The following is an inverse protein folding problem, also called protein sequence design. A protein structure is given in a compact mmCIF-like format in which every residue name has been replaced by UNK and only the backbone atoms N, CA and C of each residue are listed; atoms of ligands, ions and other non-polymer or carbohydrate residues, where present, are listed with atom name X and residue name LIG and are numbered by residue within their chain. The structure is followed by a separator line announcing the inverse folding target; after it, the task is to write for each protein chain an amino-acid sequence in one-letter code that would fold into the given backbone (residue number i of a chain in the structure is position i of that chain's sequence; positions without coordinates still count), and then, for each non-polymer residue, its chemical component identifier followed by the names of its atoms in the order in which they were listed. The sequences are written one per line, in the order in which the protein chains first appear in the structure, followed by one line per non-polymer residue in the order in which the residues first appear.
data_IF_197004321591
#
_entry.id   IF_197004321591
#
_cell.length_a   1.000
_cell.length_b   1.000
_cell.length_c   1.000
_cell.angle_alpha   90.00
_cell.angle_beta   90.00
_cell.angle_gamma   90.00
#
_symmetry.space_group_name_H-M   'P 1'
#
loop_
_entity.id
_entity.type
_entity.pdbx_description
1 polymer ?
#
# COMPACT_ATOMS: atom_id res chain seq x y z
N UNK A 1 -14.17 -1.17 16.99
CA UNK A 1 -14.06 -0.14 17.78
C UNK A 1 -15.27 0.69 17.79
N UNK A 2 -16.04 0.84 15.94
CA UNK A 2 -17.54 0.95 15.94
C UNK A 2 -18.38 0.30 17.19
N UNK A 3 -18.36 -0.28 17.51
CA UNK A 3 -19.00 -1.22 18.75
C UNK A 3 -19.02 -0.05 19.94
N UNK A 4 -17.42 -0.14 20.69
CA UNK A 4 -17.14 0.39 21.79
C UNK A 4 -17.27 2.04 21.47
N UNK A 5 -17.49 2.61 21.00
CA UNK A 5 -18.06 3.59 20.95
C UNK A 5 -19.62 3.84 20.56
N UNK A 6 -20.07 3.21 19.79
CA UNK A 6 -21.37 3.08 20.12
C UNK A 6 -22.05 2.40 21.70
N UNK A 7 -21.18 1.54 22.04
CA UNK A 7 -21.43 1.46 23.40
C UNK A 7 -21.58 2.84 24.47
N UNK A 8 -21.00 3.97 24.41
CA UNK A 8 -20.74 4.76 24.93
C UNK A 8 -21.71 6.17 24.41
N UNK A 9 -21.89 5.90 23.00
CA UNK A 9 -23.22 6.78 22.82
C UNK A 9 -24.45 6.40 22.74
N UNK A 10 -24.58 5.26 23.40
CA UNK A 10 -25.98 4.78 23.73
C UNK A 10 -26.20 4.18 24.96
N UNK A 11 -26.21 5.17 26.12
CA UNK A 11 -26.20 4.29 27.08
C UNK A 11 -27.99 3.57 27.54
N UNK A 12 -28.02 2.40 27.82
CA UNK A 12 -28.94 1.72 27.86
C UNK A 12 -29.33 2.03 29.67
N UNK A 13 -30.30 2.26 30.16
CA UNK A 13 -30.58 1.75 31.38
C UNK A 13 -32.68 0.98 31.40
N UNK A 14 -31.77 -0.11 31.71
CA UNK A 14 -33.49 -0.64 32.02
C UNK A 14 -33.90 -0.84 33.46
N UNK A 15 -35.49 0.42 33.53
CA UNK A 15 -35.73 0.46 34.66
C UNK A 15 -37.21 -0.42 34.75
N UNK A 16 -38.08 -0.22 36.04
CA UNK A 16 -39.55 -1.23 36.06
C UNK A 16 -40.29 -0.46 35.31
N UNK A 17 -39.66 0.95 34.96
CA UNK A 17 -40.89 1.91 33.64
C UNK A 17 -40.56 1.47 32.41
N UNK A 18 -39.94 0.53 32.01
CA UNK A 18 -39.48 0.64 30.86
C UNK A 18 -37.87 0.84 30.43
N UNK A 19 -37.58 0.97 28.61
CA UNK A 19 -36.29 1.07 28.42
C UNK A 19 -35.99 2.47 27.83
N UNK A 20 -35.02 3.49 29.16
CA UNK A 20 -35.05 4.75 28.51
C UNK A 20 -33.24 4.68 27.81
N UNK A 21 -33.30 5.13 26.83
CA UNK A 21 -32.14 5.60 25.72
C UNK A 21 -31.53 6.76 25.72
N UNK A 22 -30.47 6.75 26.39
CA UNK A 22 -30.12 8.16 26.89
C UNK A 22 -28.67 8.02 25.46
N UNK A 23 -28.48 9.17 24.91
CA UNK A 23 -27.71 9.66 23.86
C UNK A 23 -27.30 10.51 23.60
N UNK A 24 -26.13 10.93 23.46
CA UNK A 24 -25.11 12.62 23.11
C UNK A 24 -25.10 12.85 21.83
N UNK A 25 -26.14 13.85 21.34
CA UNK A 25 -25.99 14.50 20.57
C UNK A 25 -24.88 14.76 19.65
N UNK A 26 -23.56 15.25 20.02
CA UNK A 26 -22.81 15.61 19.46
C UNK A 26 -21.80 14.14 19.20
N UNK A 27 -21.83 13.58 20.62
CA UNK A 27 -21.28 11.76 19.77
C UNK A 27 -21.79 11.12 18.48
N UNK A 28 -22.98 11.11 18.44
CA UNK A 28 -23.75 10.41 17.75
C UNK A 28 -23.65 11.49 16.27
N UNK A 29 -23.48 12.66 15.97
CA UNK A 29 -23.15 13.31 14.95
C UNK A 29 -21.83 12.88 14.38
N UNK A 30 -20.27 12.93 15.53
CA UNK A 30 -19.37 12.92 15.30
C UNK A 30 -19.20 10.80 14.76
N UNK A 31 -19.83 10.02 15.22
CA UNK A 31 -19.87 8.73 14.64
C UNK A 31 -20.54 8.74 13.14
N UNK A 32 -21.37 9.47 13.12
CA UNK A 32 -22.36 9.93 11.55
C UNK A 32 -21.22 10.21 10.78
N UNK A 33 -20.53 11.50 10.67
CA UNK A 33 -19.51 12.16 10.02
C UNK A 33 -18.14 10.91 9.65
N UNK A 34 -18.08 9.97 10.66
CA UNK A 34 -16.51 9.20 10.69
C UNK A 34 -17.10 8.06 9.67
N UNK A 35 -18.52 7.52 10.29
CA UNK A 35 -19.03 6.80 9.11
C UNK A 35 -19.56 7.01 7.58
N UNK A 36 -19.67 7.82 7.32
CA UNK A 36 -19.68 8.59 5.98
C UNK A 36 -18.16 9.11 5.62
N UNK A 37 -17.15 9.19 5.91
CA UNK A 37 -16.12 9.71 5.51
C UNK A 37 -14.85 7.87 5.53
N UNK A 38 -16.06 7.23 5.85
CA UNK A 38 -14.79 5.28 5.79
C UNK A 38 -16.07 5.28 4.75
N UNK A 39 -17.10 5.46 4.43
CA UNK A 39 -17.31 5.15 2.97
C UNK A 39 -17.16 6.00 1.91
N UNK A 40 -17.04 7.17 2.05
CA UNK A 40 -16.42 7.85 0.95
C UNK A 40 -15.43 7.58 0.58
N UNK A 41 -14.35 7.05 1.43
CA UNK A 41 -12.88 6.26 1.26
C UNK A 41 -12.75 5.02 0.58
N UNK A 42 -13.91 4.25 1.12
CA UNK A 42 -13.97 2.87 0.27
C UNK A 42 -14.42 3.09 -0.88
N UNK A 43 -15.27 4.14 -1.15
CA UNK A 43 -15.81 4.42 -2.47
C UNK A 43 -14.72 4.68 -3.64
N UNK A 44 -14.17 5.63 -2.96
CA UNK A 44 -12.80 6.12 -3.85
C UNK A 44 -11.84 5.22 -4.17
N UNK A 45 -11.58 4.33 -3.16
CA UNK A 45 -10.89 3.03 -3.01
C UNK A 45 -10.97 2.21 -4.48
N UNK A 46 -12.50 1.59 -4.04
CA UNK A 46 -13.07 1.02 -5.44
C UNK A 46 -13.21 1.82 -6.78
N UNK A 47 -13.66 2.93 -6.70
CA UNK A 47 -13.45 3.79 -8.03
C UNK A 47 -12.10 3.58 -8.88
N UNK A 48 -10.94 3.92 -8.28
CA UNK A 48 -9.55 4.01 -8.56
C UNK A 48 -9.08 2.41 -8.99
N UNK A 49 -9.19 1.58 -7.89
CA UNK A 49 -8.87 0.33 -8.61
C UNK A 49 -9.98 -0.07 -9.75
N UNK A 50 -10.78 0.39 -10.37
CA UNK A 50 -11.18 0.36 -11.85
C UNK A 50 -10.63 0.99 -12.41
N UNK A 51 -10.28 2.66 -12.18
CA UNK A 51 -9.31 3.18 -13.15
C UNK A 51 -8.05 2.12 -13.17
N UNK A 52 -7.20 2.03 -12.36
CA UNK A 52 -6.21 1.03 -12.50
C UNK A 52 -6.23 -0.20 -13.27
N UNK A 53 -7.49 -0.71 -13.53
CA UNK A 53 -7.58 -1.86 -14.44
C UNK A 53 -7.56 -1.21 -15.63
N UNK A 54 -8.15 -0.16 -16.21
CA UNK A 54 -8.67 0.52 -17.11
C UNK A 54 -7.42 1.26 -18.07
N UNK A 55 -6.46 1.50 -16.93
CA UNK A 55 -5.46 1.75 -17.45
C UNK A 55 -4.23 1.31 -18.11
N UNK A 56 -3.91 1.83 -19.59
CA UNK A 56 -3.77 3.33 -19.77
C UNK A 56 -4.92 4.03 -20.25
N UNK A 57 -6.11 3.58 -20.64
CA UNK A 57 -7.06 4.28 -21.17
C UNK A 57 -7.69 5.15 -19.80
N UNK A 58 -8.96 5.78 -20.51
CA UNK A 58 -10.20 6.78 -19.41
C UNK A 58 -10.61 5.96 -19.47
N UNK A 59 -11.34 5.94 -18.06
CA UNK A 59 -12.72 5.58 -17.77
C UNK A 59 -14.20 5.91 -18.77
N UNK A 60 -14.14 7.75 -18.87
CA UNK A 60 -15.31 8.31 -20.19
C UNK A 60 -14.62 7.80 -21.49
N UNK A 61 -13.79 7.79 -22.01
CA UNK A 61 -13.02 7.38 -22.99
C UNK A 61 -13.92 5.69 -23.49
N UNK A 62 -13.25 5.05 -22.53
CA UNK A 62 -13.69 3.94 -22.61
C UNK A 62 -15.49 3.55 -23.07
N UNK A 63 -15.94 4.24 -22.06
CA UNK A 63 -17.63 4.54 -22.02
C UNK A 63 -18.64 4.77 -23.03
N UNK A 64 -17.44 6.32 -23.51
CA UNK A 64 -18.26 7.05 -24.57
C UNK A 64 -17.43 5.95 -26.19
N UNK A 65 -16.95 5.21 -26.17
CA UNK A 65 -16.11 4.00 -27.28
C UNK A 65 -17.21 3.27 -27.27
N UNK A 66 -17.92 2.49 -26.17
CA UNK A 66 -18.65 1.13 -26.33
C UNK A 66 -20.37 2.05 -26.43
N UNK A 67 -20.36 3.24 -26.05
CA UNK A 67 -21.61 3.86 -26.23
C UNK A 67 -21.73 3.93 -27.85
N UNK A 68 -20.52 4.48 -28.48
CA UNK A 68 -20.83 4.81 -29.36
C UNK A 68 -20.50 3.32 -30.46
N UNK A 69 -19.75 2.53 -30.15
CA UNK A 69 -19.90 1.41 -30.96
C UNK A 69 -20.94 0.79 -30.93
N UNK A 70 -21.85 0.28 -29.72
CA UNK A 70 -23.29 0.15 -29.45
C UNK A 70 -24.71 0.88 -30.26
N UNK A 71 -24.34 2.05 -30.38
CA UNK A 71 -25.17 2.92 -31.16
C UNK A 71 -24.91 2.44 -32.43
N UNK A 72 -23.57 2.25 -33.41
CA UNK A 72 -23.34 2.28 -34.57
C UNK A 72 -24.20 0.65 -34.66
N UNK A 73 -23.78 -0.44 -33.73
CA UNK A 73 -24.61 -2.06 -34.00
C UNK A 73 -26.10 -2.04 -34.12
N UNK A 74 -26.87 -0.82 -33.18
CA UNK A 74 -28.07 -0.92 -33.14
C UNK A 74 -28.64 0.47 -34.45
N UNK A 75 -28.01 1.07 -34.91
CA UNK A 75 -28.66 2.25 -35.99
C UNK A 75 -28.02 1.10 -37.01
N UNK A 76 -27.48 -0.06 -37.41
CA UNK A 76 -27.06 -0.93 -38.47
C UNK A 76 -28.06 -1.26 -39.06
N UNK A 77 -28.71 -2.08 -37.73
CA UNK A 77 -30.03 -2.68 -37.76
C UNK A 77 -30.83 -2.04 -38.33
N UNK A 78 -30.95 -0.92 -38.49
CA UNK A 78 -32.01 0.50 -39.07
C UNK A 78 -31.77 1.21 -40.06
N UNK A 79 -30.08 0.81 -40.88
CA UNK A 79 -30.38 1.24 -42.53
C UNK A 79 -28.98 1.71 -42.55
N UNK A 80 -27.94 1.36 -41.45
CA UNK A 80 -26.28 1.99 -41.96
C UNK A 80 -25.60 0.51 -41.81
N UNK A 81 -25.47 0.19 -43.03
CA UNK A 81 -24.00 -1.07 -43.41
C UNK A 81 -22.45 -1.24 -42.85
N UNK A 82 -23.28 -0.81 -41.09
CA UNK A 82 -21.65 -1.07 -40.37
C UNK A 82 -21.82 -1.36 -39.29
N UNK A 83 -21.30 -2.88 -39.08
CA UNK A 83 -21.81 -3.28 -37.58
C UNK A 83 -20.01 -3.24 -37.24
N UNK A 84 -19.63 -2.54 -35.62
CA UNK A 84 -18.53 -2.90 -35.29
C UNK A 84 -18.34 -4.22 -34.46
N UNK A 85 -19.15 -4.58 -34.37
CA UNK A 85 -19.34 -6.17 -33.78
C UNK A 85 -19.00 -7.24 -34.78
N UNK A 86 -19.35 -7.27 -36.17
CA UNK A 86 -18.70 -8.07 -37.21
C UNK A 86 -20.31 -9.10 -36.97
N UNK A 87 -21.82 -9.03 -36.25
CA UNK A 87 -22.99 -9.99 -36.74
C UNK A 87 -22.57 -10.49 -35.16
N UNK A 88 -21.63 -10.45 -34.48
CA UNK A 88 -21.66 -10.89 -33.28
C UNK A 88 -23.07 -10.42 -32.27
N UNK A 89 -23.09 -9.53 -31.98
CA UNK A 89 -24.33 -9.00 -30.97
C UNK A 89 -25.16 -9.37 -31.34
N UNK A 90 -25.70 -9.71 -32.73
CA UNK A 90 -26.82 -10.55 -33.11
C UNK A 90 -26.72 -11.79 -32.95
N UNK A 91 -25.95 -12.24 -33.21
CA UNK A 91 -25.66 -14.20 -32.50
C UNK A 91 -26.07 -14.00 -31.00
N UNK A 92 -25.57 -13.31 -30.54
CA UNK A 92 -25.91 -13.29 -28.83
C UNK A 92 -27.18 -12.77 -28.34
N UNK A 93 -27.53 -12.17 -29.49
CA UNK A 93 -29.13 -12.39 -28.65
C UNK A 93 -30.49 -13.67 -29.00
N UNK A 94 -30.03 -14.93 -29.70
CA UNK A 94 -30.28 -16.28 -29.73
C UNK A 94 -30.48 -16.67 -28.34
N UNK A 95 -29.22 -16.31 -27.57
CA UNK A 95 -29.09 -16.65 -26.54
C UNK A 95 -29.62 -16.18 -25.37
N UNK A 96 -30.38 -17.08 -24.21
CA UNK A 96 -30.64 -16.90 -23.15
C UNK A 96 -29.58 -16.34 -21.76
N UNK A 97 -30.06 -15.03 -21.10
CA UNK A 97 -31.48 -14.90 -21.14
C UNK A 97 -31.96 -13.67 -22.06
N UNK A 98 -30.88 -13.44 -22.65
CA UNK A 98 -31.22 -12.72 -23.90
C UNK A 98 -32.52 -12.61 -24.77
N UNK A 99 -32.39 -13.42 -25.26
CA UNK A 99 -33.84 -14.09 -26.32
C UNK A 99 -34.89 -14.05 -25.38
N UNK A 100 -35.07 -13.17 -24.14
CA UNK A 100 -36.40 -13.73 -22.99
C UNK A 100 -36.93 -11.97 -23.64
N UNK A 101 -35.84 -11.41 -23.84
CA UNK A 101 -36.67 -9.49 -24.16
C UNK A 101 -36.80 -9.48 -25.46
N UNK A 102 -37.60 -8.01 -25.59
CA UNK A 102 -37.99 -7.35 -26.91
C UNK A 102 -36.60 -7.48 -27.93
N UNK A 103 -37.12 -7.90 -29.18
CA UNK A 103 -35.68 -7.66 -29.94
C UNK A 103 -34.90 -6.54 -30.73
N UNK A 104 -35.81 -5.05 -30.10
CA UNK A 104 -35.06 -4.07 -29.89
C UNK A 104 -33.86 -3.80 -28.39
N UNK A 105 -34.75 -4.48 -27.49
CA UNK A 105 -33.66 -5.02 -26.04
C UNK A 105 -33.18 -5.98 -26.09
N UNK A 106 -32.99 -6.79 -26.54
CA UNK A 106 -32.58 -7.78 -26.79
C UNK A 106 -31.25 -7.00 -27.67
N UNK A 107 -31.23 -6.82 -28.79
CA UNK A 107 -30.01 -6.10 -29.28
C UNK A 107 -28.93 -5.09 -28.58
N UNK A 108 -29.96 -4.28 -28.07
CA UNK A 108 -29.16 -3.37 -26.87
C UNK A 108 -28.33 -3.62 -26.08
N UNK A 109 -28.70 -4.96 -25.70
CA UNK A 109 -27.96 -5.63 -24.64
C UNK A 109 -26.79 -6.17 -25.14
N UNK A 110 -27.12 -7.04 -26.05
CA UNK A 110 -26.34 -7.79 -26.81
C UNK A 110 -25.06 -6.81 -27.59
N UNK A 111 -25.39 -5.68 -28.24
CA UNK A 111 -24.36 -4.64 -28.52
C UNK A 111 -23.53 -4.17 -27.25
N UNK A 112 -24.14 -3.74 -26.16
CA UNK A 112 -23.26 -2.99 -25.44
C UNK A 112 -22.49 -4.66 -24.41
N UNK A 113 -23.41 -5.13 -24.78
CA UNK A 113 -22.06 -7.05 -23.64
C UNK A 113 -20.65 -7.11 -24.64
N UNK A 114 -21.50 -7.06 -26.11
CA UNK A 114 -20.42 -7.22 -27.07
C UNK A 114 -19.15 -6.45 -26.96
N UNK A 115 -19.41 -4.81 -27.07
CA UNK A 115 -18.40 -4.08 -27.19
C UNK A 115 -17.69 -4.05 -25.80
N UNK A 116 -18.44 -4.34 -24.73
CA UNK A 116 -17.50 -3.84 -23.53
C UNK A 116 -17.06 -5.27 -23.77
N UNK A 117 -16.84 -6.48 -23.63
CA UNK A 117 -16.04 -7.36 -24.03
C UNK A 117 -15.33 -7.30 -24.77
N UNK A 118 -15.55 -6.86 -26.10
CA UNK A 118 -14.17 -6.15 -27.24
C UNK A 118 -13.32 -5.56 -26.56
N UNK A 119 -13.79 -4.34 -25.90
CA UNK A 119 -13.13 -3.36 -25.16
C UNK A 119 -12.21 -3.73 -23.57
N UNK A 120 -12.52 -4.81 -23.31
CA UNK A 120 -11.76 -5.27 -22.28
C UNK A 120 -10.88 -6.39 -22.36
N UNK A 121 -11.00 -6.99 -23.73
CA UNK A 121 -9.83 -7.93 -24.53
C UNK A 121 -8.60 -6.83 -24.69
N UNK A 122 -9.16 -5.39 -25.72
CA UNK A 122 -8.18 -4.40 -25.95
C UNK A 122 -7.19 -4.10 -24.76
N UNK A 123 -8.08 -4.00 -23.76
CA UNK A 123 -7.34 -3.38 -22.58
C UNK A 123 -6.75 -4.13 -21.66
N UNK A 124 -6.88 -5.32 -21.62
CA UNK A 124 -6.13 -6.80 -21.79
C UNK A 124 -4.81 -6.83 -22.43
N UNK A 125 -4.97 -6.97 -23.56
CA UNK A 125 -3.78 -6.95 -24.71
C UNK A 125 -2.75 -5.78 -25.11
N UNK A 126 -3.23 -4.64 -24.72
CA UNK A 126 -2.23 -3.58 -24.41
C UNK A 126 -1.29 -3.54 -23.14
N UNK A 127 -2.06 -4.06 -21.74
CA UNK A 127 -1.87 -4.15 -20.78
C UNK A 127 -0.88 -5.34 -20.38
N UNK A 128 -1.16 -6.68 -21.26
CA UNK A 128 -0.05 -7.46 -21.43
C UNK A 128 1.11 -7.31 -22.24
N UNK A 129 1.14 -6.46 -23.48
CA UNK A 129 1.54 -6.05 -24.42
C UNK A 129 3.17 -4.91 -23.43
N UNK A 130 2.42 -3.95 -22.47
CA UNK A 130 3.02 -3.36 -21.45
C UNK A 130 4.41 -4.16 -20.40
N UNK A 131 3.58 -4.98 -19.51
CA UNK A 131 3.78 -5.84 -19.07
C UNK A 131 5.04 -7.30 -19.37
N UNK A 132 5.01 -7.63 -21.08
CA UNK A 132 5.89 -7.86 -21.62
C UNK A 132 7.06 -7.46 -22.19
N UNK A 133 7.16 -5.81 -22.34
CA UNK A 133 8.19 -4.79 -22.76
C UNK A 133 8.60 -4.21 -21.18
N UNK A 134 8.34 -4.52 -20.11
CA UNK A 134 8.90 -4.60 -18.62
C UNK A 134 9.79 -5.66 -18.30
N UNK A 135 9.68 -6.90 -18.94
CA UNK A 135 10.57 -7.82 -18.62
C UNK A 135 12.21 -7.70 -19.52
N UNK A 136 11.53 -6.63 -20.62
CA UNK A 136 13.38 -6.62 -20.81
C UNK A 136 14.04 -5.76 -20.04
N UNK A 137 15.51 -6.38 -19.86
CA UNK A 137 16.38 -6.44 -18.90
C UNK A 137 17.28 -5.61 -19.27
N UNK A 138 17.50 -5.30 -20.71
CA UNK A 138 18.56 -4.39 -21.09
C UNK A 138 18.82 -3.34 -21.26
N UNK A 139 18.24 -2.52 -20.73
CA UNK A 139 18.20 -1.25 -20.43
C UNK A 139 19.14 -0.76 -19.16
N UNK A 140 18.94 -1.51 -18.12
CA UNK A 140 20.09 -1.53 -16.72
C UNK A 140 20.62 -1.49 -17.27
N UNK A 141 21.43 -2.59 -18.27
CA UNK A 141 23.01 -2.61 -18.22
C UNK A 141 23.87 -2.00 -19.04
N UNK A 142 22.80 -1.57 -20.07
CA UNK A 142 23.66 -0.36 -20.86
C UNK A 142 23.98 1.19 -20.09
N UNK A 143 24.59 1.80 -20.93
CA UNK A 143 24.83 3.39 -20.42
C UNK A 143 24.15 4.38 -20.77
N UNK A 144 23.84 4.92 -19.80
CA UNK A 144 22.46 6.20 -19.98
C UNK A 144 23.08 7.59 -21.39
N UNK A 145 22.39 7.66 -21.69
CA UNK A 145 22.62 7.92 -22.93
C UNK A 145 22.91 7.41 -24.15
N UNK A 146 23.72 6.46 -24.03
CA UNK A 146 24.62 5.40 -25.12
C UNK A 146 23.32 4.26 -25.03
N UNK A 147 22.36 4.13 -25.86
CA UNK A 147 21.55 2.95 -25.97
C UNK A 147 21.05 2.73 -27.37
N UNK A 148 21.18 1.26 -27.31
CA UNK A 148 21.14 0.72 -28.47
C UNK A 148 19.91 0.21 -29.22
N UNK A 149 19.87 0.25 -31.00
CA UNK A 149 18.88 0.03 -31.53
C UNK A 149 17.63 -0.62 -30.89
N UNK A 150 17.32 -1.94 -30.27
CA UNK A 150 16.81 -2.85 -29.75
C UNK A 150 15.98 -1.24 -28.45
N UNK A 151 17.11 -1.15 -27.15
CA UNK A 151 16.64 -0.48 -26.51
C UNK A 151 15.91 0.89 -27.04
N UNK A 152 16.07 1.59 -28.03
CA UNK A 152 15.44 3.07 -28.58
C UNK A 152 13.92 2.74 -28.95
N UNK A 153 14.04 1.71 -29.53
CA UNK A 153 12.58 0.76 -30.14
C UNK A 153 11.67 0.33 -28.63
N UNK A 154 12.43 -0.53 -27.87
CA UNK A 154 11.76 -0.43 -26.54
C UNK A 154 11.07 1.08 -26.02
N UNK A 155 11.89 1.88 -25.58
CA UNK A 155 11.53 3.30 -25.18
C UNK A 155 10.17 4.27 -26.06
N UNK A 156 10.25 3.82 -27.53
CA UNK A 156 9.13 4.13 -28.51
C UNK A 156 8.09 3.41 -27.90
N UNK A 157 7.98 2.21 -28.06
CA UNK A 157 7.05 1.22 -27.68
C UNK A 157 6.19 1.38 -26.32
N UNK A 158 7.04 1.59 -25.71
CA UNK A 158 6.90 1.79 -24.15
C UNK A 158 6.05 3.43 -23.85
N UNK A 159 6.36 4.25 -24.87
CA UNK A 159 6.23 5.35 -24.42
C UNK A 159 4.49 5.71 -25.21
N UNK A 160 4.54 4.79 -26.23
CA UNK A 160 3.37 4.55 -27.07
C UNK A 160 2.00 4.05 -26.38
N UNK A 161 2.55 2.59 -25.65
CA UNK A 161 1.80 1.80 -25.19
C UNK A 161 1.13 2.54 -23.98
N UNK A 162 1.84 3.61 -22.75
CA UNK A 162 1.63 3.93 -21.47
C UNK A 162 0.72 5.46 -21.93
N UNK A 163 1.22 6.12 -22.82
CA UNK A 163 0.58 7.06 -23.28
C UNK A 163 1.09 8.57 -21.89
N UNK A 164 0.98 9.90 -22.66
CA UNK A 164 1.30 10.89 -22.25
C UNK A 164 0.36 11.67 -20.29
N UNK A 165 -0.02 10.16 -19.61
CA UNK A 165 -0.56 10.59 -19.25
C UNK A 165 -0.34 9.86 -17.55
N UNK A 166 -0.37 11.35 -16.16
CA UNK A 166 0.00 10.91 -15.03
C UNK A 166 -0.81 9.95 -14.67
N UNK A 167 0.26 8.65 -14.63
CA UNK A 167 -0.48 7.50 -14.04
C UNK A 167 -0.63 7.76 -12.52
N UNK A 168 -1.78 6.80 -11.63
CA UNK A 168 -2.12 6.77 -10.29
C UNK A 168 -1.14 5.98 -9.46
N UNK A 169 -0.81 5.40 -8.68
CA UNK A 169 0.05 5.43 -7.69
C UNK A 169 0.03 3.97 -8.15
N UNK A 170 -1.41 3.20 -7.72
CA UNK A 170 -1.26 1.61 -8.44
C UNK A 170 -1.72 1.03 -9.64
N UNK A 171 -1.42 2.23 -11.30
CA UNK A 171 -1.52 2.35 -12.20
C UNK A 171 -0.74 0.77 -12.42
N UNK A 172 0.06 0.74 -12.33
CA UNK A 172 1.44 -0.39 -12.85
C UNK A 172 1.32 -1.94 -12.12
N UNK A 173 0.33 -1.92 -10.61
CA UNK A 173 0.90 -2.39 -10.11
C UNK A 173 0.35 -4.07 -10.87
N UNK A 174 -0.58 -4.18 -11.10
CA UNK A 174 -1.10 -5.13 -12.37
C UNK A 174 -0.67 -5.53 -13.99
N UNK A 175 0.30 -4.89 -14.04
CA UNK A 175 1.27 -5.18 -15.05
C UNK A 175 2.76 -5.41 -14.83
N UNK A 176 2.89 -5.32 -13.40
CA UNK A 176 4.82 -5.57 -13.17
C UNK A 176 5.15 -6.81 -13.49
N UNK A 177 6.03 -7.12 -13.84
CA UNK A 177 6.70 -8.66 -14.28
C UNK A 177 6.89 -8.96 -12.80
N UNK A 178 6.83 -10.95 -12.94
CA UNK A 178 6.93 -11.51 -11.74
C UNK A 178 8.66 -11.67 -11.77
N UNK A 179 9.07 -11.61 -9.89
CA UNK A 179 10.44 -11.34 -10.42
C UNK A 179 11.27 -12.69 -10.39
N UNK A 180 11.89 -12.97 -11.35
CA UNK A 180 12.52 -13.93 -12.20
C UNK A 180 13.15 -14.79 -11.23
N UNK A 181 12.95 -15.97 -11.37
CA UNK A 181 13.91 -17.56 -10.61
C UNK A 181 15.09 -17.46 -11.09
N UNK A 182 16.51 -17.18 -10.62
CA UNK A 182 17.55 -17.45 -11.54
C UNK A 182 18.04 -19.01 -11.29
N UNK A 183 18.86 -19.56 -12.44
CA UNK A 183 18.88 -20.87 -12.15
C UNK A 183 20.02 -21.42 -11.42
N UNK A 184 19.70 -22.29 -10.87
CA UNK A 184 20.61 -22.85 -9.62
C UNK A 184 22.50 -23.28 -10.02
N UNK A 185 22.59 -22.94 -11.42
CA UNK A 185 24.06 -23.51 -12.11
C UNK A 185 24.47 -21.74 -12.07
N UNK A 186 23.62 -20.77 -12.47
CA UNK A 186 23.88 -19.54 -12.72
C UNK A 186 24.23 -18.66 -11.21
N UNK A 187 23.31 -19.18 -10.11
CA UNK A 187 23.12 -19.13 -9.13
C UNK A 187 24.54 -19.21 -8.16
N UNK A 188 25.10 -20.78 -8.64
CA UNK A 188 26.59 -21.19 -7.69
C UNK A 188 27.44 -20.23 -8.81
N UNK A 189 27.50 -20.18 -9.67
CA UNK A 189 28.58 -19.37 -10.59
C UNK A 189 28.93 -18.19 -10.03
N UNK A 190 28.10 -17.43 -9.22
CA UNK A 190 27.74 -15.90 -9.03
C UNK A 190 28.31 -16.21 -7.71
N UNK A 191 27.67 -16.76 -6.98
CA UNK A 191 28.24 -17.48 -5.31
C UNK A 191 29.81 -17.36 -5.18
N UNK A 192 30.30 -18.35 -6.01
CA UNK A 192 31.83 -18.72 -6.66
C UNK A 192 32.56 -17.62 -6.79
N UNK A 193 32.23 -17.05 -7.64
CA UNK A 193 32.77 -15.51 -8.12
C UNK A 193 32.88 -14.67 -7.14
N UNK A 194 31.64 -14.56 -6.33
CA UNK A 194 31.40 -13.72 -4.90
C UNK A 194 32.67 -13.97 -3.80
N UNK A 195 32.38 -15.56 -3.50
CA UNK A 195 33.54 -15.81 -2.48
C UNK A 195 35.06 -15.50 -2.91
N UNK A 196 35.08 -16.06 -3.97
CA UNK A 196 36.56 -16.16 -4.54
C UNK A 196 37.81 -15.01 -3.76
N UNK A 197 37.36 -13.38 -4.27
CA UNK A 197 38.59 -12.95 -3.20
C UNK A 197 38.41 -12.62 -1.50
N UNK A 198 37.45 -13.55 -1.11
CA UNK A 198 37.37 -13.15 0.27
C UNK A 198 38.34 -14.53 0.79
N UNK A 199 38.55 -15.86 -0.15
CA UNK A 199 39.29 -16.87 0.35
C UNK A 199 40.64 -17.12 0.21
N UNK A 200 41.62 -18.18 0.39
CA UNK A 200 42.51 -18.69 -0.13
C UNK A 200 42.35 -19.86 -1.08
N UNK A 201 43.12 -20.34 -1.80
CA UNK A 201 43.18 -20.90 -2.88
C UNK A 201 42.42 -22.81 -2.17
N UNK A 202 42.71 -22.98 -1.14
CA UNK A 202 42.30 -24.14 -0.52
C UNK A 202 41.01 -24.13 0.17
N UNK A 203 40.79 -22.41 0.76
CA UNK A 203 39.16 -22.73 1.23
C UNK A 203 38.86 -22.74 -0.39
N UNK A 204 38.65 -21.86 -1.20
CA UNK A 204 38.09 -21.95 -2.36
C UNK A 204 37.63 -23.52 -2.99
N UNK A 205 39.00 -23.89 -2.77
CA UNK A 205 38.89 -25.33 -3.59
C UNK A 205 37.63 -26.60 -2.78
N UNK A 206 37.71 -25.94 -1.49
CA UNK A 206 36.87 -26.64 -0.42
C UNK A 206 35.64 -26.33 -0.90
N UNK A 207 35.21 -24.61 -0.64
CA UNK A 207 33.80 -24.40 -1.24
C UNK A 207 33.54 -24.69 -2.82
N UNK A 208 34.10 -24.99 -3.85
CA UNK A 208 33.84 -25.40 -4.98
C UNK A 208 33.45 -26.91 -4.82
N UNK A 209 33.26 -27.84 -4.34
CA UNK A 209 33.61 -28.81 -4.12
C UNK A 209 32.15 -29.07 -3.04
N UNK A 210 31.67 -28.16 -2.45
CA UNK A 210 30.62 -28.26 -1.38
C UNK A 210 29.39 -27.65 -2.59
N UNK A 211 29.60 -26.27 -3.43
CA UNK A 211 28.76 -25.83 -4.29
C UNK A 211 28.26 -26.89 -5.32
N UNK A 212 29.57 -27.59 -6.11
CA UNK A 212 29.09 -28.90 -6.82
C UNK A 212 28.22 -30.28 -6.36
N UNK A 213 28.78 -30.46 -4.92
CA UNK A 213 27.28 -31.26 -4.34
C UNK A 213 26.33 -30.84 -4.05
N UNK A 214 26.27 -29.22 -3.77
CA UNK A 214 24.74 -28.51 -3.26
C UNK A 214 24.16 -28.95 -4.85
N UNK A 215 24.49 -28.12 -5.68
CA UNK A 215 24.46 -28.42 -7.68
C UNK A 215 23.34 -29.39 -7.68
N UNK A 216 24.45 -30.77 -7.58
CA UNK A 216 24.25 -32.11 -7.83
C UNK A 216 23.25 -32.82 -7.34
N UNK A 217 23.16 -32.58 -5.82
CA UNK A 217 22.63 -33.34 -4.98
C UNK A 217 21.09 -32.73 -4.51
N UNK A 218 21.04 -32.06 -2.82
CA UNK A 218 19.83 -31.27 -2.60
C UNK A 218 19.60 -30.15 -2.80
N UNK A 219 20.55 -29.50 -3.61
CA UNK A 219 20.04 -28.03 -4.36
C UNK A 219 19.00 -27.83 -5.55
N UNK A 220 19.06 -29.25 -5.96
CA UNK A 220 17.91 -29.36 -6.97
C UNK A 220 16.69 -29.22 -6.78
N UNK A 221 16.11 -30.30 -5.60
CA UNK A 221 15.39 -30.96 -5.09
C UNK A 221 14.63 -29.29 -4.64
N UNK A 222 15.42 -28.03 -3.29
CA UNK A 222 15.08 -27.37 -3.28
C UNK A 222 14.81 -25.97 -4.54
N UNK A 223 15.24 -26.02 -5.81
CA UNK A 223 15.49 -25.20 -6.66
C UNK A 223 13.77 -26.05 -7.49
N UNK A 224 13.50 -27.05 -6.91
CA UNK A 224 12.31 -27.81 -7.79
C UNK A 224 10.89 -27.00 -6.22
N UNK A 225 11.40 -26.90 -5.57
CA UNK A 225 10.18 -26.67 -4.40
C UNK A 225 10.36 -24.98 -4.65
N UNK A 226 11.39 -24.30 -5.13
CA UNK A 226 11.56 -22.92 -4.99
C UNK A 226 10.87 -22.68 -6.69
N UNK A 227 10.76 -23.37 -7.60
CA UNK A 227 10.03 -22.86 -8.73
C UNK A 227 7.78 -23.14 -8.39
N UNK A 228 7.87 -24.22 -7.42
CA UNK A 228 6.75 -24.57 -7.31
C UNK A 228 6.08 -23.37 -6.75
N UNK A 229 6.54 -22.49 -5.59
CA UNK A 229 6.34 -21.46 -4.77
C UNK A 229 6.61 -20.39 -5.80
N UNK A 230 7.00 -19.93 -6.50
CA UNK A 230 7.86 -19.28 -7.84
C UNK A 230 6.18 -19.21 -8.64
N UNK A 231 5.74 -20.21 -9.30
CA UNK A 231 4.64 -20.74 -10.01
C UNK A 231 3.12 -20.22 -9.10
N UNK A 232 3.16 -20.09 -8.24
CA UNK A 232 2.11 -19.93 -6.62
C UNK A 232 1.99 -18.48 -6.35
N UNK A 233 2.87 -17.79 -6.10
CA UNK A 233 3.19 -16.54 -5.55
C UNK A 233 3.43 -15.08 -6.32
N UNK A 234 2.82 -14.12 -5.61
CA UNK A 234 2.96 -12.81 -6.67
C UNK A 234 4.70 -12.21 -6.77
N UNK A 235 5.20 -12.69 -5.66
CA UNK A 235 6.62 -12.85 -5.09
C UNK A 235 7.18 -14.07 -4.70
N UNK A 236 7.82 -14.90 -5.01
CA UNK A 236 8.23 -15.63 -3.90
C UNK A 236 9.69 -15.36 -2.87
N UNK A 237 9.62 -13.71 -3.12
CA UNK A 237 11.17 -14.06 -1.66
C UNK A 237 10.58 -13.00 -0.87
N UNK A 238 9.21 -12.45 -1.39
CA UNK A 238 8.71 -11.00 -0.13
C UNK A 238 8.24 -11.88 1.20
N UNK A 239 7.46 -12.45 1.33
CA UNK A 239 7.11 -13.25 2.43
C UNK A 239 8.21 -13.99 3.38
N UNK A 240 9.21 -14.43 2.97
CA UNK A 240 9.83 -15.16 3.34
C UNK A 240 11.49 -13.63 4.09
N UNK A 241 11.37 -13.37 3.01
CA UNK A 241 12.35 -12.02 3.82
C UNK A 241 11.99 -10.77 4.31
N UNK A 242 10.39 -10.48 4.78
CA UNK A 242 10.10 -10.18 5.85
C UNK A 242 10.20 -11.13 6.79
N UNK A 243 9.79 -12.08 7.10
CA UNK A 243 9.73 -12.92 8.02
C UNK A 243 10.99 -13.64 8.89
N UNK A 244 11.89 -14.05 8.12
CA UNK A 244 13.18 -14.25 8.28
C UNK A 244 14.21 -13.48 8.32
N UNK A 245 14.13 -12.47 7.43
CA UNK A 245 15.48 -11.10 7.70
C UNK A 245 14.76 -10.57 8.75
N UNK A 246 13.75 -9.98 9.20
CA UNK A 246 12.70 -9.07 10.01
C UNK A 246 12.21 -8.88 10.76
N UNK A 247 10.94 -10.42 11.36
CA UNK A 247 10.43 -10.54 12.11
C UNK A 247 10.92 -11.70 12.92
N UNK A 248 11.55 -11.98 12.48
CA UNK A 248 12.14 -13.62 13.23
C UNK A 248 13.71 -13.09 14.03
N UNK A 249 14.11 -12.51 13.54
CA UNK A 249 15.34 -11.21 14.63
C UNK A 249 14.65 -10.69 16.16
N UNK A 250 15.42 -11.24 16.98
CA UNK A 250 15.44 -11.37 18.13
C UNK A 250 15.88 -10.18 18.69
N UNK A 251 16.77 -9.50 18.18
CA UNK A 251 18.05 -8.33 18.45
C UNK A 251 16.91 -7.28 18.70
N UNK A 252 17.52 -6.34 19.60
CA UNK A 252 16.97 -4.87 19.48
C UNK A 252 17.06 -4.15 17.85
N UNK A 253 15.81 -3.89 17.83
CA UNK A 253 16.08 -3.01 16.48
C UNK A 253 15.93 -1.83 16.44
N UNK A 254 16.19 -0.99 16.81
CA UNK A 254 16.47 0.30 17.52
C UNK A 254 18.37 0.88 16.32
N UNK A 255 19.00 0.09 16.70
CA UNK A 255 20.25 -0.25 16.33
C UNK A 255 21.01 -1.02 15.07
N UNK A 256 19.85 -2.22 14.82
CA UNK A 256 19.98 -3.42 14.49
C UNK A 256 19.30 -3.32 13.12
N UNK A 257 18.42 -2.60 12.98
CA UNK A 257 17.45 -2.73 11.79
C UNK A 257 16.72 -1.46 11.32
N UNK A 258 16.39 -0.52 12.82
CA UNK A 258 15.75 1.02 12.41
C UNK A 258 16.73 1.75 11.79
N UNK A 259 16.77 2.47 10.55
CA UNK A 259 17.27 3.63 9.72
C UNK A 259 16.43 5.13 9.66
N UNK A 260 17.27 6.39 9.82
CA UNK A 260 16.87 7.54 9.79
C UNK A 260 17.22 8.28 8.98
N UNK A 261 16.47 9.39 7.87
CA UNK A 261 17.08 9.89 7.23
C UNK A 261 16.85 11.46 7.65
N UNK A 262 17.65 12.52 7.56
CA UNK A 262 17.68 13.93 8.08
C UNK A 262 17.99 14.89 6.73
N UNK A 263 16.50 15.11 6.63
CA UNK A 263 16.49 16.53 5.46
C UNK A 263 16.89 17.51 5.95
N UNK A 264 17.01 18.13 6.97
CA UNK A 264 16.89 19.63 7.85
C UNK A 264 18.74 20.18 7.41
N UNK A 265 19.63 20.01 6.75
CA UNK A 265 20.77 20.38 6.94
C UNK A 265 20.82 22.12 6.17
N UNK A 266 20.10 21.95 5.02
CA UNK A 266 19.64 23.38 4.22
C UNK A 266 18.59 24.21 4.33
N UNK A 267 17.10 23.64 5.51
CA UNK A 267 16.05 24.24 4.78
C UNK A 267 16.19 25.14 6.40
N UNK A 268 16.39 26.78 6.18
CA UNK A 268 15.95 27.63 6.99
C UNK A 268 14.28 27.75 7.19
N UNK A 269 13.56 27.11 8.13
CA UNK A 269 12.22 27.63 8.27
C UNK A 269 12.43 28.33 9.60
N UNK A 270 10.57 28.19 10.07
CA UNK A 270 11.06 29.38 11.57
C UNK A 270 11.26 28.38 12.74
N UNK A 271 11.79 29.35 13.38
CA UNK A 271 12.33 28.86 14.80
C UNK A 271 11.42 28.01 15.62
N UNK A 272 10.13 28.74 15.66
CA UNK A 272 8.94 28.09 16.41
C UNK A 272 9.09 26.77 16.50
N UNK A 273 9.06 26.14 17.25
CA UNK A 273 9.51 24.51 17.66
C UNK A 273 7.74 24.13 17.24
N UNK A 274 6.42 24.96 17.61
CA UNK A 274 5.48 24.34 17.86
C UNK A 274 5.16 24.43 16.12
N UNK A 275 5.10 25.85 15.46
CA UNK A 275 4.95 25.72 14.53
C UNK A 275 5.56 24.60 13.32
N UNK A 276 6.77 24.07 13.86
CA UNK A 276 7.37 23.82 12.63
C UNK A 276 6.83 22.02 13.07
N UNK A 277 6.80 21.78 14.33
CA UNK A 277 5.85 20.63 14.11
C UNK A 277 4.39 20.03 13.54
N UNK A 278 3.50 21.19 13.63
CA UNK A 278 2.33 21.32 13.11
C UNK A 278 2.14 21.41 11.67
N UNK A 279 3.64 22.39 10.89
CA UNK A 279 3.25 22.15 9.58
C UNK A 279 3.93 20.78 9.47
N UNK A 280 4.74 19.92 10.00
CA UNK A 280 5.49 18.89 9.55
C UNK A 280 4.13 18.09 9.58
N UNK A 281 3.28 17.85 10.60
CA UNK A 281 2.04 16.77 10.78
C UNK A 281 1.26 16.91 9.87
N UNK A 282 0.64 18.28 9.64
CA UNK A 282 -0.09 19.04 8.17
C UNK A 282 0.57 18.36 7.31
N UNK A 283 1.60 18.27 6.67
CA UNK A 283 1.99 18.09 5.63
C UNK A 283 2.27 16.58 5.38
N UNK A 284 2.32 15.64 6.28
CA UNK A 284 2.45 13.49 6.56
C UNK A 284 1.19 13.53 6.37
N UNK A 285 0.20 14.19 6.97
CA UNK A 285 -1.34 13.81 6.90
C UNK A 285 -1.88 14.69 5.48
N UNK A 286 -1.65 15.21 5.13
CA UNK A 286 -1.93 15.67 3.67
C UNK A 286 -1.56 14.80 2.55
N UNK A 287 -0.21 14.49 2.62
CA UNK A 287 0.55 13.48 2.05
C UNK A 287 -0.24 11.94 2.01
N UNK A 288 -0.65 11.46 3.27
CA UNK A 288 -1.48 10.31 3.81
C UNK A 288 -2.68 10.63 2.83
N UNK A 289 -3.60 11.40 2.93
CA UNK A 289 -4.36 11.70 2.31
C UNK A 289 -4.14 11.54 0.76
N UNK A 290 -3.07 11.61 0.30
CA UNK A 290 -3.00 11.46 -1.49
C UNK A 290 -2.40 10.25 -1.50
N UNK A 291 -2.19 9.18 -0.76
CA UNK A 291 -1.68 8.19 -0.91
C UNK A 291 -3.06 7.27 -0.77
N UNK A 292 -3.73 7.69 0.19
CA UNK A 292 -5.16 7.03 0.41
C UNK A 292 -5.87 7.43 -1.40
N UNK A 293 -6.20 8.70 -1.76
CA UNK A 293 -6.38 8.74 -3.02
C UNK A 293 -5.55 8.22 -4.38
N UNK A 294 -4.70 7.53 -3.34
CA UNK A 294 -3.81 7.22 -5.21
C UNK A 294 -3.67 8.65 -5.91
N UNK A 295 -3.09 9.67 -5.95
CA UNK A 295 -3.29 10.72 -6.23
C UNK A 295 -1.39 11.40 -6.45
N UNK A 296 -0.83 9.96 -6.04
CA UNK A 296 0.91 10.03 -5.80
C UNK A 296 1.24 9.59 -7.33
N UNK A 297 1.91 10.27 -7.76
CA UNK A 297 3.05 9.68 -8.71
C UNK A 297 3.49 8.02 -8.16
N UNK A 298 3.45 7.27 -8.81
CA UNK A 298 4.27 5.93 -8.71
C UNK A 298 5.96 6.01 -9.25
N UNK A 299 6.55 6.20 -8.25
CA UNK A 299 8.26 6.18 -8.45
C UNK A 299 8.41 5.86 -10.48
N UNK A 300 9.48 6.17 -11.00
CA UNK A 300 9.60 5.98 -12.33
C UNK A 300 10.97 5.84 -12.52
N UNK A 301 11.94 5.08 -12.91
CA UNK A 301 13.20 5.50 -13.69
C UNK A 301 12.91 5.81 -15.08
N UNK A 302 13.63 6.84 -15.18
CA UNK A 302 13.50 7.44 -16.59
C UNK A 302 12.03 8.04 -17.16
N UNK A 303 11.24 7.86 -16.09
CA UNK A 303 9.80 8.19 -16.36
C UNK A 303 8.98 7.31 -17.31
N UNK A 304 9.94 5.98 -17.47
CA UNK A 304 9.32 4.63 -18.18
C UNK A 304 9.56 3.72 -17.75
N UNK A 305 10.41 3.60 -16.77
CA UNK A 305 10.09 1.93 -15.61
C UNK A 305 9.37 2.58 -14.54
N UNK A 306 8.12 1.81 -14.25
CA UNK A 306 7.35 2.28 -12.74
C UNK A 306 8.28 0.75 -11.84
N UNK A 307 8.64 1.55 -11.05
CA UNK A 307 9.00 0.39 -9.67
C UNK A 307 7.26 0.46 -8.77
N UNK A 308 7.60 -0.56 -8.18
CA UNK A 308 6.17 -1.08 -7.04
C UNK A 308 6.01 -0.21 -6.46
N UNK A 309 5.00 0.02 -5.87
CA UNK A 309 4.43 1.06 -4.93
C UNK A 309 3.47 0.29 -3.95
N UNK A 310 3.33 -1.15 -3.78
CA UNK A 310 2.72 -1.61 -2.53
C UNK A 310 3.54 -1.06 -0.81
N UNK A 311 4.92 -0.62 -0.88
CA UNK A 311 5.06 -0.58 0.35
C UNK A 311 4.34 0.78 0.73
N UNK A 312 4.00 1.62 0.26
CA UNK A 312 3.41 2.83 0.45
C UNK A 312 2.21 2.77 1.62
N UNK A 313 1.23 1.82 1.11
CA UNK A 313 -0.11 0.89 1.99
C UNK A 313 0.51 1.34 3.71
N UNK A 314 1.88 0.79 3.59
CA UNK A 314 2.55 0.59 4.89
C UNK A 314 3.45 1.86 5.76
N UNK A 315 3.29 2.84 4.82
CA UNK A 315 4.04 4.04 5.22
C UNK A 315 2.98 5.20 7.19
N UNK A 316 1.94 4.72 6.68
CA UNK A 316 0.83 5.09 7.93
C UNK A 316 0.33 4.48 8.27
N UNK A 317 -0.29 4.29 9.58
CA UNK A 317 -1.05 3.60 10.01
C UNK A 317 -0.52 2.43 10.79
N UNK A 318 0.97 1.88 10.39
CA UNK A 318 1.49 0.84 10.64
C UNK A 318 2.39 0.69 12.13
N UNK A 319 2.10 -0.66 12.68
CA UNK A 319 3.31 -0.68 13.54
C UNK A 319 3.89 -1.95 13.75
N UNK A 320 4.69 -2.43 14.36
CA UNK A 320 5.52 -3.43 14.28
C UNK A 320 5.05 -4.01 16.32
N UNK A 321 4.30 -4.94 16.20
CA UNK A 321 3.92 -5.54 17.74
C UNK A 321 5.06 -6.60 18.05
N UNK A 322 5.67 -7.00 18.89
CA UNK A 322 6.55 -7.71 19.22
C UNK A 322 5.65 -8.73 19.69
N UNK A 323 6.55 -10.23 19.03
CA UNK A 323 5.66 -11.79 19.33
C UNK A 323 6.91 -12.47 20.02
N UNK A 324 6.78 -13.62 20.83
CA UNK A 324 7.95 -14.33 21.54
C UNK A 324 9.22 -14.94 20.63
N UNK A 325 8.49 -15.35 19.08
CA UNK A 325 9.67 -15.94 18.46
C UNK A 325 9.30 -15.23 16.90
N UNK A 326 8.61 -14.56 17.08
CA UNK A 326 8.04 -13.85 15.87
C UNK A 326 7.55 -12.75 15.81
N UNK A 327 7.99 -11.45 15.33
CA UNK A 327 7.16 -10.07 14.90
C UNK A 327 6.04 -10.00 14.44
N UNK A 328 4.71 -9.29 14.20
CA UNK A 328 3.91 -9.20 13.11
C UNK A 328 3.75 -7.51 12.93
N UNK A 329 3.52 -7.31 11.69
CA UNK A 329 3.23 -5.82 11.43
C UNK A 329 2.02 -6.06 11.01
N UNK A 330 1.42 -4.99 11.96
CA UNK A 330 -0.28 -4.91 11.86
C UNK A 330 -0.32 -3.57 11.16
N UNK A 331 -1.33 -3.18 10.28
CA UNK A 331 -1.90 -2.28 9.43
C UNK A 331 -3.10 -2.11 9.84
N UNK A 332 -3.80 -0.31 9.87
CA UNK A 332 -4.87 -0.22 10.82
C UNK A 332 -5.26 0.55 10.26
N UNK A 333 -6.61 0.40 9.68
CA UNK A 333 -7.99 1.40 9.02
C UNK A 333 -8.36 2.32 10.01
N UNK A 334 -8.32 3.89 9.47
CA UNK A 334 -9.23 4.84 9.43
C UNK A 334 -8.37 5.50 11.06
N UNK A 335 -7.36 5.49 11.53
CA UNK A 335 -7.02 6.05 12.53
C UNK A 335 -6.70 7.35 12.66
N UNK A 336 -7.29 8.36 13.83
CA UNK A 336 -8.00 9.82 13.66
C UNK A 336 -7.22 10.75 14.44
N UNK A 337 -6.26 10.33 14.64
CA UNK A 337 -5.12 11.15 16.13
C UNK A 337 -3.76 10.26 15.62
N UNK A 338 -2.84 11.48 16.13
CA UNK A 338 -1.09 11.00 16.40
C UNK A 338 -0.92 10.56 18.06
N UNK A 339 0.07 10.08 17.84
CA UNK A 339 0.78 10.70 19.23
C UNK A 339 1.95 11.31 19.53
N UNK A 340 2.32 12.32 20.22
CA UNK A 340 3.09 12.97 20.76
C UNK A 340 3.92 12.65 21.93
N UNK A 341 4.84 12.59 21.53
CA UNK A 341 6.32 12.27 23.03
C UNK A 341 6.52 13.77 23.51
N UNK A 342 6.45 14.06 24.89
CA UNK A 342 7.12 15.20 25.51
C UNK A 342 7.56 15.11 26.76
N UNK A 343 8.74 15.46 27.53
CA UNK A 343 9.29 15.11 28.76
C UNK A 343 8.72 13.51 29.23
N UNK A 344 8.84 12.61 28.50
CA UNK A 344 8.16 11.36 28.81
C UNK A 344 6.80 10.93 29.26
N UNK A 345 6.12 11.77 28.22
CA UNK A 345 4.33 11.68 28.58
C UNK A 345 4.08 11.50 27.06
N UNK A 346 3.01 10.64 26.86
CA UNK A 346 2.79 10.93 25.91
C UNK A 346 0.57 11.23 25.81
N UNK A 347 0.36 11.51 24.67
CA UNK A 347 -0.35 12.91 24.01
C UNK A 347 -0.82 12.42 22.85
N UNK A 348 -2.01 12.02 23.57
CA UNK A 348 -3.18 11.75 22.06
C UNK A 348 -3.71 13.28 21.70
N UNK A 349 -3.47 13.22 20.26
CA UNK A 349 -3.82 14.91 19.50
C UNK A 349 -4.65 14.24 18.26
N UNK A 350 -5.88 14.86 18.34
CA UNK A 350 -6.82 14.68 17.69
C UNK A 350 -6.32 15.50 16.72
N UNK A 351 -6.03 14.67 15.26
CA UNK A 351 -5.71 15.48 13.78
C UNK A 351 -6.95 16.11 13.23
N UNK A 352 -8.26 15.71 14.05
CA UNK A 352 -9.44 15.72 13.22
C UNK A 352 -10.32 17.07 13.98
N UNK A 353 -11.38 17.67 13.01
CA UNK A 353 -12.23 18.21 13.71
C UNK A 353 -13.18 18.84 12.80
N UNK A 354 -14.62 18.63 13.03
CA UNK A 354 -15.61 19.22 12.55
C UNK A 354 -15.68 18.33 10.96
N UNK A 355 -15.36 16.96 10.71
CA UNK A 355 -15.38 16.56 9.36
C UNK A 355 -14.29 16.70 8.52
N UNK A 356 -13.38 17.27 9.20
CA UNK A 356 -11.88 17.76 8.24
C UNK A 356 -10.93 17.83 8.80
N UNK A 357 -9.49 17.71 8.02
CA UNK A 357 -8.22 17.49 9.03
C UNK A 357 -8.21 19.09 9.80
N UNK A 358 -7.57 19.15 10.68
CA UNK A 358 -7.08 20.44 11.62
C UNK A 358 -6.14 21.59 10.32
N UNK A 359 -6.20 22.85 10.64
CA UNK A 359 -5.59 23.54 9.69
C UNK A 359 -3.37 23.49 10.88
N UNK A 360 -2.95 24.09 9.99
CA UNK A 360 -1.65 24.21 10.74
C UNK A 360 -1.67 24.80 11.97
N UNK A 361 -2.35 26.18 11.91
CA UNK A 361 -2.89 27.09 13.27
C UNK A 361 -3.48 26.16 14.28
N UNK A 362 -4.52 25.60 14.22
CA UNK A 362 -4.87 24.37 15.22
C UNK A 362 -4.26 23.68 15.57
N UNK A 363 -3.38 22.46 14.76
CA UNK A 363 -2.09 21.88 15.47
C UNK A 363 -1.22 22.71 15.98
N UNK A 364 -0.39 23.84 15.64
CA UNK A 364 0.35 24.35 16.45
C UNK A 364 -0.27 24.76 17.62
N UNK A 365 -1.50 25.51 17.86
CA UNK A 365 -2.12 25.49 19.33
C UNK A 365 -2.15 24.17 20.46
N UNK A 366 -1.94 22.90 19.31
CA UNK A 366 -2.22 21.61 20.59
C UNK A 366 -0.97 21.33 21.03
N UNK A 367 0.01 21.56 19.68
CA UNK A 367 1.92 21.67 20.31
C UNK A 367 1.65 22.64 21.04
N UNK A 368 1.61 23.91 21.03
CA UNK A 368 1.61 24.58 22.18
C UNK A 368 1.52 24.23 23.32
N UNK A 369 0.10 24.00 23.55
CA UNK A 369 -0.18 23.11 24.58
C UNK A 369 0.39 22.40 25.63
N UNK A 370 0.80 21.70 24.77
CA UNK A 370 1.97 20.02 24.95
C UNK A 370 3.02 20.66 25.03
N UNK A 371 3.97 21.86 24.84
CA UNK A 371 5.18 22.42 25.34
C UNK A 371 5.34 22.88 26.35
N UNK A 372 4.27 23.80 26.85
CA UNK A 372 3.51 24.44 27.74
C UNK A 372 3.03 23.55 29.57
N UNK A 373 2.84 22.34 28.62
CA UNK A 373 2.56 21.39 30.11
C UNK A 373 3.60 21.07 30.79
N UNK A 374 3.61 21.16 31.90
CA UNK A 374 4.82 21.19 33.14
C UNK A 374 4.57 20.05 34.00
N UNK A 375 3.40 19.39 33.81
CA UNK A 375 2.84 18.55 35.12
C UNK A 375 3.94 16.92 34.75
N UNK A 376 3.91 16.50 35.89
CA UNK A 376 5.00 15.47 35.83
C UNK A 376 4.67 13.88 35.42
N UNK A 377 5.66 13.20 34.29
CA UNK A 377 5.14 11.85 34.16
C UNK A 377 5.14 11.12 35.40
N UNK A 378 3.94 10.30 35.07
CA UNK A 378 3.56 8.91 36.04
C UNK A 378 5.15 8.10 36.58
N UNK A 379 4.88 7.27 37.74
CA UNK A 379 5.76 6.72 37.94
C UNK A 379 6.27 5.57 36.81
N UNK A 380 7.50 5.74 36.54
CA UNK A 380 7.87 4.78 35.09
C UNK A 380 7.95 5.02 33.98
N UNK A 381 6.71 6.02 33.89
CA UNK A 381 6.40 6.19 32.26
C UNK A 381 7.20 6.60 31.30
N UNK A 382 8.45 7.89 31.98
CA UNK A 382 9.63 8.43 31.11
C UNK A 382 10.53 7.36 30.56
N UNK A 383 10.25 6.16 31.25
CA UNK A 383 11.16 4.87 30.17
C UNK A 383 10.35 4.15 29.81
N UNK A 384 9.06 4.02 29.60
CA UNK A 384 7.95 3.14 28.59
C UNK A 384 8.80 3.29 27.16
N UNK A 385 8.94 3.83 26.62
CA UNK A 385 9.56 3.90 25.29
C UNK A 385 10.70 3.35 25.09
N UNK A 386 11.78 3.45 25.73
CA UNK A 386 12.91 2.59 25.75
C UNK A 386 12.54 0.95 26.20
N UNK A 387 11.27 0.55 26.38
CA UNK A 387 10.51 -1.41 26.16
C UNK A 387 10.80 -1.59 24.79
N UNK A 388 10.49 -0.39 24.03
CA UNK A 388 10.84 -0.92 22.03
C UNK A 388 11.82 -0.83 21.66
N UNK A 389 12.92 -0.29 22.49
CA UNK A 389 14.20 -0.54 21.86
C UNK A 389 15.06 -1.81 22.51
N UNK A 390 14.41 -2.41 23.22
CA UNK A 390 14.93 -3.79 23.80
C UNK A 390 15.15 -4.91 23.11
N UNK A 391 15.33 -6.26 23.80
CA UNK A 391 15.14 -7.42 23.04
C UNK A 391 13.64 -7.77 22.73
N UNK A 392 13.29 -8.19 21.31
CA UNK A 392 12.01 -8.33 20.95
C UNK A 392 11.70 -9.42 21.76
N UNK A 393 12.28 -10.41 22.33
CA UNK A 393 11.69 -11.35 23.10
C UNK A 393 11.30 -10.75 24.50
N UNK A 394 11.86 -10.32 25.26
CA UNK A 394 11.84 -9.72 26.61
C UNK A 394 10.39 -8.64 26.44
N UNK A 395 10.66 -7.53 24.94
CA UNK A 395 9.74 -6.62 25.12
C UNK A 395 8.27 -7.54 25.03
N UNK A 396 8.40 -8.42 23.97
CA UNK A 396 7.06 -9.36 24.15
C UNK A 396 6.33 -10.14 25.10
N UNK A 397 7.11 -10.03 26.04
CA UNK A 397 7.05 -10.76 27.74
C UNK A 397 6.14 -9.16 28.13
N UNK A 398 7.09 -8.23 28.49
CA UNK A 398 6.65 -7.44 29.11
C UNK A 398 4.95 -7.27 28.32
N UNK A 399 4.98 -6.95 27.01
CA UNK A 399 3.87 -6.14 27.15
C UNK A 399 2.65 -7.55 27.18
N UNK A 400 2.83 -8.93 27.12
CA UNK A 400 1.82 -9.89 27.17
C UNK A 400 1.55 -10.15 28.86
N UNK A 401 2.43 -9.68 30.11
CA UNK A 401 2.50 -9.46 31.24
C UNK A 401 1.48 -8.07 31.47
N UNK A 402 2.00 -6.82 30.97
CA UNK A 402 1.80 -5.52 31.62
C UNK A 402 0.70 -4.97 30.74
N UNK A 403 0.31 -5.24 29.65
CA UNK A 403 -0.27 -4.52 28.53
C UNK A 403 -1.74 -4.92 28.12
N UNK A 404 -1.77 -6.18 28.37
CA UNK A 404 -3.09 -6.89 28.50
C UNK A 404 -4.44 -6.49 28.80
N UNK A 405 -4.40 -5.52 29.57
CA UNK A 405 -5.27 -5.15 30.79
C UNK A 405 -5.64 -3.85 31.04
N UNK A 406 -6.94 -3.00 31.58
CA UNK A 406 -6.62 -1.76 32.14
C UNK A 406 -6.15 -0.90 31.76
N UNK A 407 -5.73 0.13 32.36
CA UNK A 407 -5.21 1.22 31.29
C UNK A 407 -4.24 1.07 29.98
N UNK A 408 -3.25 0.46 30.61
CA UNK A 408 -2.18 -0.11 29.96
C UNK A 408 -2.51 -0.52 28.17
N UNK A 409 -3.36 -1.19 28.53
CA UNK A 409 -4.08 -1.95 27.23
C UNK A 409 -4.37 -1.11 26.30
N UNK A 410 -5.72 -0.05 26.70
CA UNK A 410 -6.29 1.00 26.05
C UNK A 410 -4.94 2.24 25.35
N UNK A 411 -3.76 2.28 26.30
CA UNK A 411 -3.04 3.47 26.11
C UNK A 411 -2.50 2.74 24.92
N UNK A 412 -1.80 1.93 25.24
CA UNK A 412 -0.77 0.79 24.48
C UNK A 412 -1.85 0.56 22.76
N UNK A 413 -3.21 0.21 22.92
CA UNK A 413 -3.81 0.45 21.49
C UNK A 413 -4.14 1.89 20.81
N UNK A 414 -4.41 2.48 21.70
CA UNK A 414 -3.77 4.12 21.16
C UNK A 414 -2.29 4.49 20.45
N UNK A 415 -1.53 4.31 21.43
CA UNK A 415 -0.63 4.23 20.43
C UNK A 415 0.17 3.36 19.46
N UNK A 416 -0.28 2.18 19.16
CA UNK A 416 -0.36 0.72 18.16
C UNK A 416 -1.58 1.63 16.90
N UNK A 417 -2.42 2.00 17.41
CA UNK A 417 -3.48 2.78 16.14
C UNK A 417 -3.13 4.17 15.86
N UNK A 418 -1.80 4.94 16.05
CA UNK A 418 -1.62 6.08 15.67
C UNK A 418 -1.00 6.30 14.08
N UNK A 419 -1.29 7.24 13.76
CA UNK A 419 -1.33 7.70 11.90
C UNK A 419 0.18 7.45 11.54
N UNK A 420 1.23 7.91 12.36
CA UNK A 420 2.40 8.33 12.48
C UNK A 420 3.30 8.63 13.75
N UNK A 421 3.79 8.23 13.90
CA UNK A 421 4.42 8.63 15.34
C UNK A 421 4.98 10.22 15.26
N UNK A 422 4.84 11.45 15.89
CA UNK A 422 5.32 12.61 15.73
C UNK A 422 6.00 12.72 16.90
N UNK A 423 7.69 12.86 17.32
CA UNK A 423 8.19 13.00 18.62
C UNK A 423 8.22 14.43 18.12
N UNK A 424 7.54 15.56 19.15
CA UNK A 424 7.86 16.82 19.75
C UNK A 424 9.61 16.93 19.95
N UNK A 425 10.10 16.91 19.08
CA UNK A 425 11.65 16.73 19.27
C UNK A 425 11.90 18.26 20.76
N UNK A 426 11.89 17.79 21.83
CA UNK A 426 12.13 18.49 22.74
C UNK A 426 14.06 18.89 22.24
N UNK A 427 14.04 20.17 22.43
CA UNK A 427 15.58 20.61 21.97
C UNK A 427 16.59 19.91 22.79
N UNK A 428 17.44 19.94 21.47
CA UNK A 428 18.76 19.36 21.86
C UNK A 428 19.38 20.91 22.26
#
# INVERSE_FOLDING_TARGET
MAEAKLAVAFSFNVSHEGVRLDYDKELVKELMHTAKRSWRYRFIRFWNNIKNVVFPFTMPSVVALIVLTSSLTVHDYFDMNFDPTFGLARRLTTFAPWNLLPARESLIVSAVTMNTVGWATVIFLVRWSIQMLLHYHGVMYERRGIYSLKTRIWFILMRLLQGNRKPQLYSFSGMMPILPLPPLKDTMQRYLRSVRPLLDDNEYTRMLNLAMEFETGVGRRFQRYLYFKWLISTNYVSDWWEEYVYLRSRSPIMINSNFYAMDTLLFRGTKNQAARAANLIYSLLSFRRMLHRQDVTPLMLDSLIPLDSWQYQRTFDTTRVPGIETDRVFHFDNSTHIVALHKGRYYKVPTHGKGRLLNPKELELQMERILEDTSPPQPGETMLAALTAGERKAWAQIRNTYFTRGVNRVSLETIERVRRWVRCMTSI
#
